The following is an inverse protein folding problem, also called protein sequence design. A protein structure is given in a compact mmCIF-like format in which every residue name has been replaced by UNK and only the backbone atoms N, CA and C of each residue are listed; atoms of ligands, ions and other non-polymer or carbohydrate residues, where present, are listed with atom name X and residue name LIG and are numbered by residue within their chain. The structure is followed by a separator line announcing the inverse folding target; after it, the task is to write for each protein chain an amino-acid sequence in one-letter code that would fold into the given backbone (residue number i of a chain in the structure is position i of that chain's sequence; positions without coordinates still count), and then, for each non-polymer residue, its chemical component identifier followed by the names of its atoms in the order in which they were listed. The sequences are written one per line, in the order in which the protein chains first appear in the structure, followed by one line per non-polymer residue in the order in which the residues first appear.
data_IF_935722312678
#
_entry.id   IF_935722312678
#
_cell.length_a   1.000
_cell.length_b   1.000
_cell.length_c   1.000
_cell.angle_alpha   90.00
_cell.angle_beta   90.00
_cell.angle_gamma   90.00
#
_symmetry.space_group_name_H-M   'P 1'
#
loop_
_entity.id
_entity.type
_entity.pdbx_description
1 polymer ?
#
# COMPACT_ATOMS: atom_id res chain seq x y z
N UNK A 1 5.07 21.60 -11.00
CA UNK A 1 4.84 21.28 -9.90
C UNK A 1 5.42 22.02 -9.31
N UNK A 2 4.41 22.23 -8.49
CA UNK A 2 3.63 23.71 -7.33
C UNK A 2 4.96 23.66 -6.14
N UNK A 3 5.92 25.03 -5.98
CA UNK A 3 6.66 24.96 -5.38
C UNK A 3 6.14 25.13 -4.01
N UNK A 4 5.23 25.44 -3.41
CA UNK A 4 4.44 24.75 -2.34
C UNK A 4 4.04 23.76 -1.82
N UNK A 5 3.58 23.20 -2.86
CA UNK A 5 3.55 21.68 -2.48
C UNK A 5 4.83 20.96 -2.13
N UNK A 6 5.82 21.11 -2.96
CA UNK A 6 7.19 20.07 -2.68
C UNK A 6 7.77 21.01 -1.55
N UNK A 7 7.39 22.30 -0.85
CA UNK A 7 7.99 22.79 0.28
C UNK A 7 6.95 21.73 1.30
N UNK A 8 5.95 21.57 1.04
CA UNK A 8 5.14 20.79 2.47
C UNK A 8 5.10 19.13 2.58
N UNK A 9 5.37 19.05 1.33
CA UNK A 9 6.21 17.55 1.02
C UNK A 9 7.40 16.73 1.81
N UNK A 10 8.23 18.09 1.86
CA UNK A 10 9.32 17.79 2.22
C UNK A 10 9.32 17.82 3.80
N UNK A 11 8.63 18.61 4.72
CA UNK A 11 8.33 18.98 5.87
C UNK A 11 7.41 17.56 6.52
N UNK A 12 6.95 17.00 5.62
CA UNK A 12 5.98 15.96 6.03
C UNK A 12 6.72 14.30 5.96
N UNK A 13 7.82 14.74 4.68
CA UNK A 13 9.11 13.25 4.51
C UNK A 13 9.86 13.64 6.27
N UNK A 14 10.47 14.62 6.12
CA UNK A 14 11.25 14.64 7.31
C UNK A 14 10.35 14.55 8.75
N UNK A 15 8.95 14.81 9.31
CA UNK A 15 8.42 14.08 10.17
C UNK A 15 7.92 12.47 10.14
N UNK A 16 8.13 12.08 8.69
CA UNK A 16 7.89 10.64 9.04
C UNK A 16 8.95 10.15 9.30
N UNK A 17 10.13 10.24 8.57
CA UNK A 17 11.52 9.99 8.87
C UNK A 17 11.64 10.13 10.40
N UNK A 18 11.64 11.06 11.04
CA UNK A 18 11.46 11.16 12.86
C UNK A 18 10.69 10.74 13.20
N UNK A 19 9.40 10.11 12.92
CA UNK A 19 8.52 9.09 13.38
C UNK A 19 9.05 7.45 13.43
N UNK A 20 9.73 7.43 11.96
CA UNK A 20 10.55 6.26 11.79
C UNK A 20 11.46 5.85 12.71
N UNK A 21 11.95 6.70 12.95
CA UNK A 21 13.45 6.82 14.29
C UNK A 21 12.91 6.41 15.42
N UNK A 22 11.82 7.02 15.74
CA UNK A 22 11.31 7.25 16.97
C UNK A 22 10.72 5.51 17.42
N UNK A 23 10.47 4.69 16.55
CA UNK A 23 9.77 3.61 17.11
C UNK A 23 10.40 2.04 17.14
N UNK A 24 12.20 2.67 17.13
CA UNK A 24 12.78 1.38 16.64
C UNK A 24 13.12 0.26 18.00
N UNK A 25 11.66 -0.12 17.94
CA UNK A 25 11.76 -2.04 18.62
C UNK A 25 11.44 -2.69 17.35
N UNK A 26 12.11 -3.45 16.80
CA UNK A 26 12.49 -4.44 16.07
C UNK A 26 11.67 -5.07 14.62
N UNK A 27 10.87 -4.24 14.17
CA UNK A 27 9.98 -5.07 12.97
C UNK A 27 9.67 -3.49 12.55
N UNK A 28 10.98 -3.55 11.12
CA UNK A 28 10.65 -2.44 10.29
C UNK A 28 9.75 -2.14 8.97
N UNK A 29 8.76 -3.27 8.42
CA UNK A 29 7.81 -3.08 7.85
C UNK A 29 6.68 -2.27 8.06
N UNK A 30 6.03 -2.91 9.65
CA UNK A 30 4.94 -2.37 10.92
C UNK A 30 5.07 -1.04 10.92
N UNK A 31 6.68 -0.46 11.17
CA UNK A 31 6.70 0.60 11.66
C UNK A 31 6.63 1.92 10.63
N UNK A 32 6.89 1.33 9.21
CA UNK A 32 6.44 2.76 8.01
C UNK A 32 5.17 2.65 7.72
N UNK A 33 4.15 1.70 7.91
CA UNK A 33 3.16 1.57 7.72
C UNK A 33 2.13 2.95 8.96
N UNK A 34 2.44 2.59 10.45
CA UNK A 34 2.49 3.42 11.34
C UNK A 34 2.58 4.89 11.45
N UNK A 35 3.77 4.93 10.83
CA UNK A 35 4.59 6.32 10.67
C UNK A 35 3.37 7.29 10.00
N UNK A 36 3.70 6.35 8.34
CA UNK A 36 2.79 6.45 7.36
C UNK A 36 1.49 7.31 7.75
N UNK A 37 0.83 6.84 8.72
CA UNK A 37 -0.32 6.53 9.26
C UNK A 37 -0.87 7.93 10.18
N UNK A 38 0.36 8.21 11.09
CA UNK A 38 0.68 9.41 11.92
C UNK A 38 0.57 10.40 11.23
N UNK A 39 1.58 10.38 9.83
CA UNK A 39 1.57 11.69 8.93
C UNK A 39 0.45 11.75 8.33
N UNK A 40 -0.55 10.54 7.83
CA UNK A 40 -2.14 11.22 7.28
C UNK A 40 -2.57 11.43 7.78
N UNK A 41 -3.06 11.72 9.48
CA UNK A 41 -3.78 11.84 10.59
C UNK A 41 -3.04 13.75 10.78
N UNK A 42 -1.77 14.21 10.71
CA UNK A 42 -1.53 15.07 10.20
C UNK A 42 -1.94 16.18 9.32
N UNK A 43 -1.57 15.34 8.41
CA UNK A 43 -2.40 15.94 7.05
C UNK A 43 -3.68 16.78 6.92
N UNK A 44 -4.89 15.35 7.45
CA UNK A 44 -5.77 15.84 7.33
C UNK A 44 -6.56 16.58 8.51
N UNK A 45 -5.63 16.84 9.57
CA UNK A 45 -5.37 17.72 10.53
C UNK A 45 -5.56 19.24 10.17
N UNK A 46 -4.56 19.05 9.33
CA UNK A 46 -4.38 20.53 8.49
C UNK A 46 -5.18 20.64 7.49
N UNK A 47 -6.23 20.02 7.03
CA UNK A 47 -6.68 19.83 5.67
C UNK A 47 -7.89 21.64 5.27
N UNK A 48 -7.53 22.02 6.40
CA UNK A 48 -9.13 23.16 6.49
C UNK A 48 -8.12 23.96 5.09
N UNK A 49 -7.28 24.20 4.27
CA UNK A 49 -6.79 25.34 3.88
C UNK A 49 -5.82 24.90 2.24
N UNK A 50 -5.98 23.46 1.74
CA UNK A 50 -5.48 22.83 0.94
C UNK A 50 -6.08 22.35 -0.33
N UNK A 51 -5.98 22.81 -1.51
CA UNK A 51 -6.40 22.49 -2.89
C UNK A 51 -5.63 21.20 -2.82
N UNK A 52 -4.94 20.57 -2.96
CA UNK A 52 -3.68 19.51 -3.27
C UNK A 52 -3.53 18.44 -2.20
N UNK A 53 -4.55 18.52 -1.44
CA UNK A 53 -4.53 17.39 -0.54
C UNK A 53 -4.45 16.26 -0.79
N UNK A 54 -5.09 15.32 -2.19
CA UNK A 54 -5.07 14.35 -2.60
C UNK A 54 -3.66 13.92 -3.47
N UNK A 55 -3.13 15.41 -4.01
CA UNK A 55 -1.68 14.99 -4.27
C UNK A 55 -0.47 15.21 -3.32
N UNK A 56 -0.55 15.68 -2.53
CA UNK A 56 -0.10 15.46 -1.50
C UNK A 56 0.15 14.21 -0.70
N UNK A 57 -1.14 13.45 -0.42
CA UNK A 57 -0.67 11.72 0.07
C UNK A 57 -0.61 10.98 -0.57
N UNK A 58 -0.75 11.02 -2.18
CA UNK A 58 -0.21 10.27 -3.14
C UNK A 58 1.40 10.33 -3.00
N UNK A 59 1.78 11.31 -3.01
CA UNK A 59 3.25 11.29 -3.03
C UNK A 59 3.72 10.97 -1.85
N UNK A 60 3.09 11.39 -0.77
CA UNK A 60 3.53 10.19 0.60
C UNK A 60 3.76 8.94 0.43
N UNK A 61 2.55 8.72 0.13
CA UNK A 61 2.19 6.85 -0.15
C UNK A 61 3.17 6.40 -0.90
N UNK A 62 3.56 7.10 -2.18
CA UNK A 62 4.72 6.96 -2.83
C UNK A 62 5.97 6.47 -2.23
N UNK A 63 6.51 7.71 -2.04
CA UNK A 63 7.82 7.46 -1.03
C UNK A 63 7.90 6.85 0.54
N UNK A 64 6.47 6.19 1.32
CA UNK A 64 6.70 5.36 1.84
C UNK A 64 6.65 4.07 1.35
N UNK A 65 6.23 3.74 0.35
CA UNK A 65 5.89 1.99 -0.26
C UNK A 65 7.67 1.59 -0.27
N UNK A 66 7.15 0.48 -0.03
CA UNK A 66 8.27 -0.26 0.45
C UNK A 66 9.51 -0.81 -1.05
N UNK A 67 8.70 -0.66 -2.55
CA UNK A 67 9.15 -0.94 -3.15
C UNK A 67 9.06 -0.68 -4.61
N UNK A 68 9.84 0.31 -4.85
CA UNK A 68 8.90 0.80 -6.46
C UNK A 68 8.80 -0.08 -7.40
N UNK A 69 9.79 -1.51 -7.70
CA UNK A 69 9.26 -2.82 -8.41
C UNK A 69 7.80 -3.25 -7.92
N UNK A 70 7.25 -3.64 -6.51
CA UNK A 70 6.21 -3.70 -6.46
C UNK A 70 5.46 -3.13 -6.77
N UNK A 71 5.61 -1.56 -6.77
CA UNK A 71 4.47 -0.28 -7.37
C UNK A 71 4.02 -0.20 -8.44
N UNK A 72 5.55 -0.76 -9.24
CA UNK A 72 4.85 -0.52 -10.48
C UNK A 72 3.74 -2.04 -10.82
N UNK A 73 4.73 -2.69 -10.03
CA UNK A 73 3.65 -4.21 -10.65
C UNK A 73 2.07 -4.22 -10.23
N UNK A 74 2.11 -3.30 -9.52
CA UNK A 74 0.19 -3.20 -8.83
C UNK A 74 -0.51 -2.26 -9.57
N UNK A 75 0.24 -0.71 -10.57
CA UNK A 75 -0.33 0.19 -10.96
C UNK A 75 -0.24 -0.22 -12.10
N UNK A 76 0.74 -0.80 -13.00
CA UNK A 76 1.10 -1.32 -14.53
C UNK A 76 -0.25 -2.22 -14.77
N UNK A 77 -0.76 -2.71 -16.05
CA UNK A 77 -1.53 -3.62 -16.32
C UNK A 77 -1.27 -5.34 -16.40
N UNK A 78 -1.99 -5.84 -16.33
CA UNK A 78 -1.31 -7.49 -16.40
C UNK A 78 -0.80 -7.82 -18.16
N UNK A 79 0.65 -8.16 -17.49
CA UNK A 79 1.42 -8.35 -19.29
C UNK A 79 2.58 -9.73 -18.71
N UNK A 80 3.03 -10.26 -19.16
CA UNK A 80 4.23 -11.01 -18.92
C UNK A 80 5.24 -10.26 -17.75
N UNK A 81 5.67 -9.24 -17.85
CA UNK A 81 6.21 -8.57 -16.66
C UNK A 81 5.54 -8.53 -15.31
N UNK A 82 4.17 -9.06 -15.28
CA UNK A 82 3.60 -8.61 -13.96
C UNK A 82 4.26 -10.01 -13.06
N UNK A 83 5.57 -9.53 -12.62
CA UNK A 83 5.79 -10.76 -11.50
C UNK A 83 4.69 -11.12 -10.40
N UNK A 84 5.28 -12.15 -9.81
CA UNK A 84 4.61 -12.80 -8.95
C UNK A 84 5.64 -13.31 -7.88
N UNK A 85 6.50 -13.04 -7.90
CA UNK A 85 7.65 -13.77 -7.33
C UNK A 85 8.38 -12.78 -6.03
N UNK A 86 7.29 -11.72 -5.90
CA UNK A 86 7.75 -11.03 -4.47
C UNK A 86 6.77 -11.49 -3.57
N UNK A 87 7.98 -11.44 -2.47
CA UNK A 87 7.09 -10.85 -1.28
C UNK A 87 6.63 -9.98 -0.99
N UNK A 88 4.98 -9.95 -1.03
CA UNK A 88 4.75 -8.93 -1.06
C UNK A 88 3.66 -7.92 -0.10
N UNK A 89 5.21 -7.74 0.77
CA UNK A 89 5.24 -7.03 2.27
C UNK A 89 4.34 -5.39 1.80
N UNK A 90 3.20 -5.59 2.01
CA UNK A 90 2.78 -4.18 1.31
C UNK A 90 2.66 -3.82 2.20
N UNK A 91 2.36 -2.42 2.16
CA UNK A 91 2.44 -1.44 3.82
C UNK A 91 0.33 -1.23 3.27
N UNK A 92 -0.53 -1.75 4.44
CA UNK A 92 -1.66 -1.23 4.38
C UNK A 92 -1.78 0.11 3.82
N UNK A 93 -1.81 1.05 4.15
CA UNK A 93 -1.97 2.77 4.36
C UNK A 93 -1.69 2.74 2.93
N UNK A 94 -0.20 2.73 2.74
CA UNK A 94 -0.17 3.25 1.43
C UNK A 94 -1.14 2.54 0.23
N UNK A 95 -0.95 1.22 0.22
CA UNK A 95 -2.15 0.36 -0.61
C UNK A 95 -3.43 1.11 -0.80
N UNK A 96 -3.62 1.76 0.31
CA UNK A 96 -5.41 2.15 0.84
C UNK A 96 -5.52 3.30 -0.01
N UNK A 97 -4.43 3.65 0.32
CA UNK A 97 -4.57 5.70 -0.24
C UNK A 97 -4.33 5.42 -1.44
N UNK A 98 -3.47 4.36 -2.43
CA UNK A 98 -3.39 4.28 -3.92
C UNK A 98 -4.64 4.21 -4.87
N UNK A 99 -5.54 3.18 -3.63
CA UNK A 99 -6.51 2.89 -3.95
C UNK A 99 -7.49 3.71 -4.06
N UNK A 100 -8.07 4.60 -3.36
CA UNK A 100 -8.62 5.64 -2.60
C UNK A 100 -8.59 6.92 -3.70
N UNK A 101 -7.25 6.89 -3.90
CA UNK A 101 -6.37 7.78 -5.18
C UNK A 101 -6.98 7.71 -6.76
N UNK A 102 -7.14 6.10 -7.02
CA UNK A 102 -7.00 5.62 -8.58
C UNK A 102 -5.61 5.29 -8.70
N UNK A 103 -4.34 4.98 -8.33
CA UNK A 103 -3.61 5.27 -8.49
C UNK A 103 -3.04 3.44 -8.94
N UNK A 104 -4.04 2.74 -8.30
CA UNK A 104 -3.80 1.27 -9.02
C UNK A 104 -4.69 0.76 -10.13
N UNK A 105 -3.89 -0.46 -10.78
CA UNK A 105 -5.01 -1.28 -11.54
C UNK A 105 -5.44 -2.13 -10.81
N UNK A 106 -7.02 -2.30 -10.78
CA UNK A 106 -8.20 -3.03 -10.75
C UNK A 106 -7.99 -4.53 -11.13
N UNK A 107 -7.50 -4.91 -12.48
CA UNK A 107 -7.60 -6.01 -13.38
C UNK A 107 -5.51 -6.83 -12.39
N UNK A 108 -4.92 -6.14 -12.30
CA UNK A 108 -3.71 -6.69 -11.98
C UNK A 108 -3.78 -6.52 -10.48
N UNK A 109 -4.05 -6.14 -9.13
CA UNK A 109 -4.61 -6.53 -8.01
C UNK A 109 -5.65 -7.55 -7.71
N UNK A 110 -6.67 -7.69 -8.56
CA UNK A 110 -7.51 -9.14 -8.83
C UNK A 110 -6.45 -10.25 -9.49
N UNK A 111 -5.87 -10.17 -10.01
CA UNK A 111 -4.81 -11.21 -10.53
C UNK A 111 -3.93 -11.81 -9.39
N UNK A 112 -2.95 -10.96 -8.54
CA UNK A 112 -1.90 -11.02 -7.72
C UNK A 112 -2.75 -11.79 -6.57
N UNK A 113 -3.50 -11.11 -6.17
CA UNK A 113 -4.89 -11.74 -5.38
C UNK A 113 -5.21 -12.90 -5.40
N UNK A 114 -5.80 -13.57 -6.43
CA UNK A 114 -5.82 -14.66 -7.26
C UNK A 114 -4.57 -15.89 -6.95
N UNK A 115 -3.47 -15.45 -7.33
CA UNK A 115 -2.62 -16.33 -6.57
C UNK A 115 -2.25 -16.31 -5.69
N UNK A 116 -2.15 -15.45 -4.86
CA UNK A 116 -1.72 -15.11 -3.15
C UNK A 116 -2.51 -16.68 -2.73
N UNK A 117 -4.03 -16.38 -2.63
CA UNK A 117 -5.18 -17.03 -2.51
C UNK A 117 -5.00 -18.60 -2.79
N UNK A 118 -4.36 -18.74 -4.11
CA UNK A 118 -4.15 -20.31 -4.59
C UNK A 118 -2.96 -21.19 -3.75
N UNK A 119 -2.05 -20.37 -3.67
CA UNK A 119 -0.98 -20.40 -2.56
C UNK A 119 -1.37 -21.21 -1.37
N UNK A 120 -1.86 -19.89 -0.29
CA UNK A 120 -2.67 -19.95 0.56
C UNK A 120 -3.49 -21.37 0.72
N UNK A 121 -4.63 -21.57 -0.19
CA UNK A 121 -5.42 -23.29 -0.71
C UNK A 121 -4.32 -24.11 -0.62
N UNK A 122 -3.37 -23.84 -1.06
CA UNK A 122 -2.45 -24.95 -1.42
C UNK A 122 -1.72 -25.83 -0.71
N UNK A 123 -1.45 -25.06 0.31
CA UNK A 123 -0.48 -24.93 2.07
C UNK A 123 -1.47 -25.20 3.07
N UNK A 124 -2.71 -25.27 3.00
CA UNK A 124 -3.51 -25.00 4.04
C UNK A 124 -3.37 -25.69 4.77
N UNK A 125 -2.93 -27.10 4.65
CA UNK A 125 -2.70 -28.66 5.65
C UNK A 125 -1.30 -28.56 5.81
N UNK A 126 -0.22 -27.79 5.27
CA UNK A 126 1.25 -27.89 6.16
C UNK A 126 1.64 -27.89 7.54
N UNK A 127 2.28 -28.06 7.87
CA UNK A 127 2.90 -27.95 9.19
C UNK A 127 3.50 -26.77 9.57
N UNK A 128 3.26 -26.37 10.60
CA UNK A 128 3.06 -25.07 11.26
C UNK A 128 4.59 -24.55 10.56
N UNK A 129 5.72 -25.45 11.04
CA UNK A 129 7.25 -24.73 10.46
C UNK A 129 6.85 -24.61 8.60
N UNK A 130 6.51 -25.72 7.87
CA UNK A 130 6.21 -25.51 6.62
C UNK A 130 5.86 -24.64 5.71
N UNK A 131 4.60 -24.12 6.73
CA UNK A 131 3.61 -23.41 6.48
C UNK A 131 4.46 -21.56 7.02
N UNK A 132 5.35 -21.57 8.12
CA UNK A 132 6.36 -20.70 8.06
C UNK A 132 7.07 -20.43 6.64
N UNK A 133 7.96 -21.91 6.59
CA UNK A 133 8.89 -21.25 5.34
C UNK A 133 8.49 -20.95 4.05
N UNK A 134 7.23 -21.21 3.96
CA UNK A 134 5.97 -20.92 2.51
C UNK A 134 5.40 -19.69 2.57
N UNK A 135 5.53 -18.80 3.77
CA UNK A 135 5.10 -17.77 4.25
C UNK A 135 3.74 -17.83 4.34
N UNK A 136 3.10 -18.29 4.53
CA UNK A 136 1.20 -18.56 3.92
C UNK A 136 0.67 -17.30 4.83
N UNK A 137 1.21 -16.88 6.16
CA UNK A 137 0.62 -16.05 6.94
C UNK A 137 0.96 -14.43 6.37
N UNK A 138 1.69 -14.72 5.44
CA UNK A 138 2.41 -13.43 4.61
C UNK A 138 1.11 -13.12 3.56
N UNK A 139 0.97 -14.32 2.48
CA UNK A 139 0.37 -14.52 1.90
C UNK A 139 -1.34 -13.98 2.25
N UNK A 140 -1.70 -14.80 3.27
CA UNK A 140 -3.00 -14.38 3.64
C UNK A 140 -3.34 -12.94 3.83
N UNK A 141 -1.97 -12.23 4.49
CA UNK A 141 -2.59 -10.94 4.88
C UNK A 141 -2.48 -10.27 4.17
N UNK A 142 -1.82 -10.58 2.85
CA UNK A 142 -1.76 -9.41 1.36
C UNK A 142 -2.60 -9.68 0.96
N UNK A 143 -3.36 -10.82 0.24
CA UNK A 143 -5.12 -11.20 0.06
C UNK A 143 -6.15 -10.16 0.77
N UNK A 144 -5.78 -10.07 2.16
CA UNK A 144 -6.78 -9.25 3.02
C UNK A 144 -6.70 -7.39 2.13
N UNK A 145 -5.55 -6.86 2.31
CA UNK A 145 -5.55 -5.73 2.11
C UNK A 145 -5.67 -5.59 0.28
N UNK A 146 -5.26 -6.60 -0.78
CA UNK A 146 -5.42 -6.87 -2.07
C UNK A 146 -6.82 -7.00 -1.73
N UNK A 147 -7.87 -7.45 -1.23
CA UNK A 147 -9.75 -7.32 -1.14
C UNK A 147 -10.16 -5.98 -0.84
N UNK A 148 -9.44 -5.09 0.50
CA UNK A 148 -10.03 -4.04 0.59
C UNK A 148 -9.75 -3.04 -0.18
N UNK A 149 -8.25 -3.03 -1.17
CA UNK A 149 -8.54 -2.30 -2.08
C UNK A 149 -9.07 -2.27 -3.34
N UNK A 150 -9.66 -3.42 -3.49
CA UNK A 150 -10.64 -4.29 -4.75
C UNK A 150 -11.66 -3.93 -4.23
N UNK A 151 -12.44 -3.52 -3.05
CA UNK A 151 -13.43 -2.94 -2.82
C UNK A 151 -13.78 -1.50 -2.77
N UNK A 152 -12.39 -0.64 -2.63
CA UNK A 152 -12.43 0.43 -2.64
C UNK A 152 -12.52 1.02 -3.76
N UNK A 153 -12.00 0.35 -4.76
CA UNK A 153 -12.03 0.83 -6.37
C UNK A 153 -12.96 0.32 -6.43
N UNK A 154 -13.87 -0.70 -6.82
CA UNK A 154 -15.19 -0.83 -7.58
C UNK A 154 -16.20 0.31 -6.58
N UNK A 155 -16.19 0.08 -5.84
CA UNK A 155 -16.93 1.24 -5.57
C UNK A 155 -17.01 2.58 -6.01
N UNK A 156 -15.99 3.31 -5.96
CA UNK A 156 -15.06 4.44 -7.27
C UNK A 156 -15.90 4.23 -8.46
N UNK A 157 -15.96 3.35 -9.20
CA UNK A 157 -16.06 2.89 -10.28
C UNK A 157 -17.83 3.18 -10.50
N UNK A 158 -18.33 2.38 -9.16
CA UNK A 158 -19.81 2.29 -9.14
C UNK A 158 -20.49 3.50 -9.10
N UNK A 159 -19.56 4.35 -8.04
CA UNK A 159 -20.39 5.81 -8.05
C UNK A 159 -19.79 7.25 -8.55
N UNK A 160 -18.88 6.62 -9.63
CA UNK A 160 -18.97 7.27 -10.67
C UNK A 160 -19.72 7.30 -11.65
N UNK A 161 -20.39 5.99 -12.00
CA UNK A 161 -21.26 5.57 -12.65
C UNK A 161 -22.51 6.30 -12.42
N UNK A 162 -22.84 7.01 -10.77
CA UNK A 162 -24.20 7.06 -10.45
C UNK A 162 -24.48 8.78 -10.72
#
# INVERSE_FOLDING_TARGET
MNEHLDKKLLGFIETYNKLLSTFDYGVGEFQRDIALGMIYVLVDAQAACWNSLEELKLQLAINAFNSDEMLKNIRDDVSDNTSLSFNYCYSPIAMKAFAELGYLNLSTLIYIRDRLAHEVHKHRNASSMAACMLNVQGDSMNCSILNDCIEIMEKRVNGANA
#
